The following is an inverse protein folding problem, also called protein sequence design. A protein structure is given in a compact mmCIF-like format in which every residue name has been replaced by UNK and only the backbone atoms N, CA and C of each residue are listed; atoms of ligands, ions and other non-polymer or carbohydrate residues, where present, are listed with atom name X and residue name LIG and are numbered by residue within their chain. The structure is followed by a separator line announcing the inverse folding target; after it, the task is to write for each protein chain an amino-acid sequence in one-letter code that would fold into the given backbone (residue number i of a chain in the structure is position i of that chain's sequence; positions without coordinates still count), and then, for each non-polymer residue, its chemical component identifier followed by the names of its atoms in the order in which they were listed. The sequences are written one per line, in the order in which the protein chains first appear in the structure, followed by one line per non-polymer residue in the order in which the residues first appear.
data_IF_373511077020
#
_entry.id   IF_373511077020
#
_cell.length_a   1.000
_cell.length_b   1.000
_cell.length_c   1.000
_cell.angle_alpha   90.00
_cell.angle_beta   90.00
_cell.angle_gamma   90.00
#
_symmetry.space_group_name_H-M   'P 1'
#
loop_
_entity.id
_entity.type
_entity.pdbx_description
1 polymer ?
#
# COMPACT_ATOMS: atom_id res chain seq x y z
N UNK A 1 -21.39 10.76 -104.46
CA UNK A 1 -21.91 10.16 -103.11
C UNK A 1 -21.15 8.87 -102.38
N UNK A 2 -21.19 8.79 -101.77
CA UNK A 2 -21.23 7.21 -101.17
C UNK A 2 -19.36 6.96 -100.86
N UNK A 3 -19.03 7.29 -99.80
CA UNK A 3 -17.85 7.51 -98.96
C UNK A 3 -16.85 6.12 -99.02
N UNK A 4 -15.43 6.51 -99.04
CA UNK A 4 -14.42 5.61 -99.51
C UNK A 4 -14.07 4.76 -97.75
N UNK A 5 -14.98 3.62 -97.27
CA UNK A 5 -14.52 2.92 -96.53
C UNK A 5 -13.68 2.21 -97.25
N UNK A 6 -12.36 1.82 -96.38
CA UNK A 6 -11.70 0.74 -96.16
C UNK A 6 -10.11 1.10 -95.64
N UNK A 7 -9.97 0.08 -94.70
CA UNK A 7 -8.95 -0.68 -94.39
C UNK A 7 -7.50 0.42 -93.69
N UNK A 8 -8.02 1.18 -92.21
CA UNK A 8 -6.88 0.71 -91.62
C UNK A 8 -6.44 -0.70 -91.21
N UNK A 9 -5.14 -0.75 -91.48
CA UNK A 9 -4.47 -1.58 -91.51
C UNK A 9 -4.45 -1.85 -89.91
N UNK A 10 -5.30 -3.07 -89.74
CA UNK A 10 -5.11 -3.80 -88.21
C UNK A 10 -3.90 -4.18 -88.19
N UNK A 11 -3.85 -3.52 -86.79
CA UNK A 11 -2.37 -4.40 -86.07
C UNK A 11 -2.64 -5.64 -85.69
N UNK A 12 -1.34 -7.29 -85.69
CA UNK A 12 -1.83 -8.63 -85.93
C UNK A 12 -2.18 -8.31 -84.63
N UNK A 13 -3.33 -8.84 -84.27
CA UNK A 13 -4.26 -9.28 -82.94
C UNK A 13 -3.75 -10.64 -82.14
N UNK A 14 -2.79 -11.60 -82.82
CA UNK A 14 -2.27 -12.78 -82.24
C UNK A 14 -1.65 -12.54 -81.12
N UNK A 15 0.07 -11.77 -81.46
CA UNK A 15 0.82 -11.92 -80.73
C UNK A 15 1.01 -10.93 -79.44
N UNK A 16 0.33 -9.81 -79.62
CA UNK A 16 0.10 -9.07 -78.67
C UNK A 16 -1.30 -9.25 -77.28
N UNK A 17 -2.03 -10.32 -77.94
CA UNK A 17 -3.07 -10.75 -76.96
C UNK A 17 -2.00 -11.97 -76.35
N UNK A 18 -1.29 -12.83 -77.10
CA UNK A 18 -1.01 -13.56 -76.58
C UNK A 18 0.21 -13.46 -75.53
N UNK A 19 1.03 -12.24 -75.56
CA UNK A 19 2.06 -11.89 -74.93
C UNK A 19 1.42 -11.16 -73.49
N UNK A 20 0.42 -9.83 -73.58
CA UNK A 20 -0.91 -9.96 -72.54
C UNK A 20 -1.30 -11.37 -72.03
N UNK A 21 -1.50 -11.94 -71.92
CA UNK A 21 -2.23 -13.41 -71.61
C UNK A 21 -0.55 -14.23 -71.07
N UNK A 22 0.34 -13.73 -71.14
CA UNK A 22 1.04 -14.63 -70.62
C UNK A 22 1.39 -13.52 -69.66
N UNK A 23 1.49 -12.15 -69.82
CA UNK A 23 2.31 -11.55 -68.75
C UNK A 23 0.80 -12.12 -67.37
N UNK A 24 -0.84 -11.87 -67.36
CA UNK A 24 -1.72 -12.10 -66.66
C UNK A 24 -1.16 -13.23 -66.36
N UNK A 25 -0.77 -14.01 -66.80
CA UNK A 25 -0.77 -15.66 -66.11
C UNK A 25 0.32 -15.85 -65.34
N UNK A 26 1.61 -14.61 -65.44
CA UNK A 26 2.91 -14.52 -64.98
C UNK A 26 2.36 -13.97 -63.51
N UNK A 27 1.64 -12.41 -63.49
CA UNK A 27 1.37 -12.26 -62.39
C UNK A 27 0.15 -12.82 -61.54
N UNK A 28 -0.40 -13.39 -62.02
CA UNK A 28 -1.39 -14.79 -61.20
C UNK A 28 -0.56 -15.60 -60.54
N UNK A 29 0.81 -16.13 -61.36
CA UNK A 29 1.60 -17.10 -60.38
C UNK A 29 2.64 -16.53 -59.49
N UNK A 30 2.63 -14.86 -59.95
CA UNK A 30 3.46 -14.37 -58.69
C UNK A 30 2.70 -14.00 -57.79
N UNK A 31 1.16 -13.91 -58.01
CA UNK A 31 0.33 -13.18 -56.94
C UNK A 31 -0.11 -14.94 -55.96
N UNK A 32 -0.20 -16.50 -56.55
CA UNK A 32 -0.16 -17.50 -55.87
C UNK A 32 1.11 -18.14 -55.06
N UNK A 33 2.18 -17.34 -55.79
CA UNK A 33 3.40 -17.84 -54.80
C UNK A 33 3.50 -16.65 -53.87
N UNK A 34 2.91 -15.53 -53.56
CA UNK A 34 3.27 -14.71 -52.48
C UNK A 34 2.32 -15.43 -51.41
N UNK A 35 0.68 -15.45 -51.85
CA UNK A 35 -0.28 -15.83 -50.77
C UNK A 35 0.23 -17.29 -50.64
N UNK A 36 0.85 -18.46 -51.11
CA UNK A 36 1.58 -20.02 -50.49
C UNK A 36 2.59 -19.09 -49.24
N UNK A 37 3.70 -18.22 -49.89
CA UNK A 37 4.25 -17.59 -48.79
C UNK A 37 3.90 -17.32 -47.47
N UNK A 38 2.39 -16.08 -47.67
CA UNK A 38 1.61 -15.98 -46.32
C UNK A 38 0.99 -17.14 -46.17
N UNK A 39 0.41 -17.84 -46.35
CA UNK A 39 -0.42 -19.17 -45.64
C UNK A 39 0.47 -20.10 -44.87
N UNK A 40 1.70 -20.31 -45.76
CA UNK A 40 2.97 -21.24 -44.49
C UNK A 40 3.32 -20.21 -43.69
N UNK A 41 3.52 -18.78 -43.66
CA UNK A 41 3.71 -18.39 -42.53
C UNK A 41 2.83 -18.14 -41.52
N UNK A 42 1.66 -18.24 -41.62
CA UNK A 42 0.14 -18.22 -40.67
C UNK A 42 -0.14 -19.75 -40.42
N UNK A 43 0.69 -20.86 -41.14
CA UNK A 43 0.39 -22.03 -40.66
C UNK A 43 1.48 -22.13 -39.67
N UNK A 44 2.83 -21.89 -39.87
CA UNK A 44 3.96 -21.77 -38.88
C UNK A 44 3.55 -20.92 -37.55
N UNK A 45 2.84 -19.73 -37.50
CA UNK A 45 2.08 -19.52 -36.51
C UNK A 45 1.37 -19.79 -35.90
N UNK A 46 0.62 -20.79 -36.57
CA UNK A 46 -0.52 -21.22 -35.83
C UNK A 46 0.13 -22.56 -35.38
N UNK A 47 0.93 -23.31 -35.57
CA UNK A 47 1.73 -24.32 -35.28
C UNK A 47 2.73 -23.95 -34.39
N UNK A 48 3.11 -22.64 -33.91
CA UNK A 48 3.87 -22.04 -32.84
C UNK A 48 3.09 -21.78 -31.81
N UNK A 49 1.97 -21.54 -31.81
CA UNK A 49 1.00 -21.19 -30.69
C UNK A 49 0.44 -22.19 -30.58
N UNK A 50 0.53 -23.74 -31.26
CA UNK A 50 0.50 -24.93 -30.26
C UNK A 50 1.55 -25.48 -29.86
N UNK A 51 2.12 -25.74 -30.12
CA UNK A 51 3.85 -26.12 -29.68
C UNK A 51 4.35 -25.24 -28.30
N UNK A 52 3.15 -24.70 -27.47
CA UNK A 52 3.24 -24.90 -26.16
C UNK A 52 1.98 -25.36 -25.24
N UNK A 53 1.27 -26.08 -25.54
CA UNK A 53 0.60 -26.98 -24.72
C UNK A 53 0.62 -28.61 -25.26
N UNK A 54 1.81 -29.06 -25.19
CA UNK A 54 2.13 -30.47 -24.85
C UNK A 54 3.12 -30.64 -23.59
N UNK A 55 1.66 -30.67 -22.59
CA UNK A 55 1.74 -31.37 -21.13
C UNK A 55 2.77 -32.49 -21.45
N UNK A 56 3.81 -31.67 -20.38
CA UNK A 56 4.84 -32.88 -20.00
C UNK A 56 3.85 -33.85 -18.85
N UNK A 57 3.51 -34.90 -19.55
CA UNK A 57 3.26 -35.90 -18.91
C UNK A 57 4.11 -36.69 -18.31
N UNK A 58 4.75 -36.07 -17.38
CA UNK A 58 5.24 -35.94 -15.64
C UNK A 58 3.66 -36.31 -15.23
N UNK A 59 3.52 -37.69 -15.16
CA UNK A 59 2.80 -38.44 -14.07
C UNK A 59 3.55 -37.81 -12.57
N UNK A 60 3.04 -37.29 -11.70
CA UNK A 60 3.03 -36.83 -10.36
C UNK A 60 3.96 -37.79 -10.18
N UNK A 61 5.30 -37.39 -10.17
CA UNK A 61 6.27 -38.39 -8.86
C UNK A 61 5.46 -38.79 -7.38
N UNK A 62 4.94 -39.64 -7.29
CA UNK A 62 4.50 -39.65 -5.37
C UNK A 62 5.80 -39.37 -5.04
N UNK A 63 5.49 -38.11 -3.95
CA UNK A 63 6.45 -37.20 -3.76
C UNK A 63 6.86 -36.12 -4.07
N UNK A 64 6.14 -35.67 -5.04
CA UNK A 64 6.50 -33.69 -5.19
C UNK A 64 5.64 -33.04 -5.62
N UNK A 65 4.05 -33.44 -4.40
CA UNK A 65 2.78 -32.79 -4.55
C UNK A 65 3.25 -31.38 -3.64
N UNK A 66 3.37 -30.23 -4.59
CA UNK A 66 3.84 -28.96 -4.02
C UNK A 66 2.35 -28.77 -2.71
N UNK A 67 3.11 -28.60 -2.04
CA UNK A 67 2.05 -28.04 -0.23
C UNK A 67 2.02 -26.64 -0.55
N UNK A 68 1.05 -26.04 -0.63
CA UNK A 68 -0.09 -24.42 -0.39
C UNK A 68 0.86 -24.23 1.15
N UNK A 69 1.15 -23.09 1.48
CA UNK A 69 1.82 -22.56 2.51
C UNK A 69 0.36 -22.58 3.68
N UNK A 70 0.81 -23.35 4.71
CA UNK A 70 -0.14 -22.99 6.28
C UNK A 70 1.02 -22.55 7.26
N UNK A 71 -0.04 -21.66 8.40
CA UNK A 71 0.51 -21.38 9.13
C UNK A 71 0.90 -22.53 10.26
N UNK A 72 1.87 -22.55 10.80
CA UNK A 72 1.99 -23.40 12.15
C UNK A 72 2.50 -22.72 13.37
N UNK A 73 2.80 -21.37 13.29
CA UNK A 73 2.58 -20.25 14.41
C UNK A 73 2.36 -19.17 13.63
N UNK A 74 1.01 -18.49 14.51
CA UNK A 74 0.85 -17.07 14.05
C UNK A 74 1.12 -16.43 15.25
N UNK A 75 1.42 -15.19 14.36
CA UNK A 75 2.10 -13.87 15.28
C UNK A 75 1.44 -13.55 16.44
N UNK A 76 2.14 -13.11 17.78
CA UNK A 76 0.93 -12.19 18.75
C UNK A 76 -0.40 -11.77 18.41
N UNK A 77 -1.48 -11.80 19.19
CA UNK A 77 -2.40 -10.76 19.12
C UNK A 77 -2.10 -9.48 19.52
N UNK A 78 -1.69 -9.47 20.49
CA UNK A 78 -1.18 -7.87 21.00
C UNK A 78 0.45 -8.07 21.27
N UNK A 79 0.78 -6.82 21.10
CA UNK A 79 2.31 -6.69 21.08
C UNK A 79 2.27 -5.09 21.51
N UNK A 80 2.97 -4.99 22.55
CA UNK A 80 2.99 -3.40 23.44
C UNK A 80 4.62 -3.25 23.85
N UNK A 81 4.83 -2.29 23.05
CA UNK A 81 6.36 -1.41 23.01
C UNK A 81 6.01 -0.28 23.33
N UNK A 82 7.38 0.36 24.54
CA UNK A 82 7.66 2.15 24.85
C UNK A 82 7.93 2.43 23.36
N UNK A 83 8.00 3.51 23.24
CA UNK A 83 8.02 4.69 22.37
C UNK A 83 9.44 4.65 22.63
N UNK A 84 9.96 4.67 21.09
CA UNK A 84 11.70 4.24 21.01
C UNK A 84 12.05 2.77 20.92
N UNK A 85 11.38 1.89 21.51
CA UNK A 85 11.38 0.75 21.09
C UNK A 85 11.73 -0.12 20.02
N UNK A 86 11.64 -1.33 20.20
CA UNK A 86 11.53 -2.39 19.04
C UNK A 86 10.82 -3.42 19.20
N UNK A 87 9.99 -3.34 18.25
CA UNK A 87 8.74 -4.50 18.14
C UNK A 87 9.18 -5.79 17.44
N UNK A 88 8.90 -7.06 17.51
CA UNK A 88 9.32 -8.18 16.82
C UNK A 88 8.21 -9.00 16.40
N UNK A 89 7.88 -8.92 15.00
CA UNK A 89 6.23 -9.73 14.72
C UNK A 89 6.50 -10.79 14.32
N UNK A 90 6.78 -12.44 14.77
CA UNK A 90 6.91 -13.15 14.31
C UNK A 90 5.52 -14.50 13.72
N UNK A 91 6.61 -14.70 12.38
CA UNK A 91 5.59 -16.12 11.64
C UNK A 91 6.06 -16.89 11.80
N UNK A 92 5.54 -18.17 11.76
CA UNK A 92 6.00 -19.27 11.12
C UNK A 92 4.99 -20.29 9.68
N UNK A 93 5.53 -20.55 8.77
CA UNK A 93 4.67 -20.96 7.68
C UNK A 93 5.10 -22.08 7.26
N UNK A 94 4.83 -23.43 7.04
CA UNK A 94 5.38 -24.35 5.88
C UNK A 94 4.49 -24.43 4.85
N UNK A 95 5.45 -24.72 3.73
CA UNK A 95 5.18 -25.43 2.74
C UNK A 95 5.86 -25.49 1.71
N UNK A 96 5.89 -25.77 0.68
CA UNK A 96 6.72 -25.78 -0.26
C UNK A 96 7.21 -24.88 -0.90
N UNK A 97 8.66 -24.63 -0.76
CA UNK A 97 9.88 -23.59 -1.30
C UNK A 97 9.74 -23.38 -2.32
N UNK A 98 10.05 -22.17 -2.77
CA UNK A 98 10.81 -20.93 -1.64
C UNK A 98 9.01 -20.46 -1.56
N UNK A 99 9.17 -19.92 -0.53
CA UNK A 99 7.86 -19.40 0.33
C UNK A 99 8.53 -17.46 0.54
N UNK A 100 7.26 -17.08 0.04
CA UNK A 100 7.35 -15.39 -0.41
C UNK A 100 6.48 -14.84 0.94
N UNK A 101 7.07 -13.92 1.48
CA UNK A 101 6.44 -13.14 2.62
C UNK A 101 6.13 -11.66 2.22
N UNK A 102 4.86 -11.18 3.14
CA UNK A 102 5.00 -9.78 2.76
C UNK A 102 3.67 -9.11 4.15
N UNK A 103 4.30 -8.64 5.15
CA UNK A 103 4.33 -7.88 5.86
C UNK A 103 2.85 -6.59 5.71
N UNK A 104 2.09 -6.69 5.64
CA UNK A 104 0.96 -5.37 6.00
C UNK A 104 0.49 -4.80 7.26
N UNK A 105 0.57 -3.41 7.11
CA UNK A 105 -0.28 -2.55 8.03
C UNK A 105 -1.56 -1.91 7.73
N UNK A 106 -2.74 -1.97 8.37
CA UNK A 106 -3.99 -1.50 8.25
C UNK A 106 -4.17 -1.53 6.75
N UNK A 107 -3.95 -3.15 6.35
CA UNK A 107 -4.37 -3.90 4.97
C UNK A 107 -3.27 -2.95 3.66
N UNK A 108 -2.42 -2.70 4.15
CA UNK A 108 -1.32 -1.87 2.96
C UNK A 108 0.41 -2.39 3.18
N UNK A 109 0.42 -2.96 2.08
CA UNK A 109 1.97 -3.45 2.28
C UNK A 109 3.14 -2.24 2.69
N UNK A 110 3.81 -2.98 4.13
CA UNK A 110 4.63 -2.24 4.52
C UNK A 110 6.04 -2.73 3.93
N UNK A 111 6.53 -1.21 3.91
CA UNK A 111 7.89 -0.60 3.07
C UNK A 111 9.28 -0.86 4.08
N UNK A 112 8.93 -2.00 4.65
CA UNK A 112 10.16 -1.84 5.77
C UNK A 112 11.22 -2.91 5.36
N UNK A 113 12.35 -2.52 6.14
CA UNK A 113 13.59 -4.05 5.64
C UNK A 113 13.43 -5.38 5.34
N UNK A 114 12.39 -5.34 6.92
CA UNK A 114 12.20 -6.63 7.15
C UNK A 114 10.77 -7.27 6.77
N UNK A 115 9.74 -6.56 5.81
CA UNK A 115 8.69 -6.77 5.46
C UNK A 115 8.56 -7.84 4.64
N UNK A 116 9.71 -8.32 4.23
CA UNK A 116 9.66 -9.59 3.15
C UNK A 116 10.52 -11.20 3.93
N UNK A 117 10.14 -10.84 5.07
CA UNK A 117 10.78 -12.05 6.02
C UNK A 117 9.75 -12.82 6.76
N UNK A 118 10.04 -13.75 7.89
CA UNK A 118 9.28 -14.58 8.73
C UNK A 118 9.18 -13.62 9.90
N UNK A 119 10.48 -12.96 10.23
CA UNK A 119 10.00 -11.98 11.21
C UNK A 119 10.10 -10.21 10.50
N UNK A 120 9.30 -9.54 11.19
CA UNK A 120 8.97 -8.12 11.13
C UNK A 120 9.95 -7.77 12.41
N UNK A 121 10.81 -6.85 12.26
CA UNK A 121 11.54 -5.80 12.90
C UNK A 121 11.40 -4.55 12.86
N UNK A 122 10.54 -3.69 13.75
CA UNK A 122 10.04 -2.38 13.90
C UNK A 122 11.73 -2.02 14.71
N UNK A 123 12.11 -0.54 14.62
CA UNK A 123 12.88 0.18 15.22
C UNK A 123 12.82 1.18 15.60
N UNK A 124 12.90 2.04 16.88
CA UNK A 124 12.36 2.94 17.18
C UNK A 124 10.77 3.93 16.53
N UNK A 125 10.12 2.55 18.03
CA UNK A 125 8.79 2.85 16.92
C UNK A 125 8.43 3.62 17.75
N UNK A 126 7.52 5.09 17.22
CA UNK A 126 6.28 5.86 17.51
C UNK A 126 5.24 5.30 17.50
N UNK A 127 4.58 6.50 17.46
CA UNK A 127 2.64 6.18 17.43
C UNK A 127 2.36 6.22 16.35
N UNK A 128 3.02 6.76 15.51
CA UNK A 128 2.62 5.99 13.79
C UNK A 128 2.83 5.12 13.29
N UNK A 129 3.61 3.91 14.35
CA UNK A 129 3.25 2.07 14.00
C UNK A 129 2.30 1.88 14.38
N UNK A 130 2.08 2.22 15.49
CA UNK A 130 0.53 1.88 16.11
C UNK A 130 -0.70 0.88 15.01
N UNK A 131 -1.10 0.06 15.41
CA UNK A 131 -1.89 -0.20 13.89
C UNK A 131 -1.98 -1.92 13.90
N UNK A 132 -2.77 -2.12 12.92
CA UNK A 132 -2.88 -3.68 13.09
C UNK A 132 -2.01 -4.48 11.42
N UNK A 133 -0.95 -5.29 12.12
CA UNK A 133 -0.54 -6.34 11.29
C UNK A 133 -0.80 -7.34 10.42
N UNK A 134 -1.00 -7.74 9.66
CA UNK A 134 -0.81 -9.74 9.31
C UNK A 134 0.59 -9.41 8.12
N UNK A 135 0.54 -10.77 7.68
CA UNK A 135 1.52 -11.12 6.89
C UNK A 135 0.99 -12.13 6.12
N UNK A 136 0.91 -11.77 4.83
CA UNK A 136 0.22 -12.57 3.57
C UNK A 136 1.50 -13.44 3.52
N UNK A 137 1.93 -14.98 3.03
CA UNK A 137 2.53 -16.06 2.41
C UNK A 137 1.88 -16.63 1.39
N UNK A 138 2.83 -16.87 0.49
CA UNK A 138 2.73 -17.73 -0.70
C UNK A 138 3.52 -18.00 -1.48
N UNK A 139 3.22 -19.24 -1.84
CA UNK A 139 3.80 -20.14 -3.30
C UNK A 139 3.36 -20.13 -4.57
N UNK A 140 3.69 -21.22 -5.52
CA UNK A 140 3.45 -21.64 -6.26
C UNK A 140 1.81 -22.59 -5.88
N UNK A 141 2.02 -22.90 -5.16
CA UNK A 141 1.00 -23.82 -4.76
C UNK A 141 -0.30 -23.41 -4.20
N UNK A 142 -0.40 -22.11 -3.46
CA UNK A 142 -1.07 -21.79 -2.83
C UNK A 142 -0.78 -20.08 -2.15
N UNK A 143 -1.37 -19.54 -1.10
CA UNK A 143 -1.35 -18.36 -0.49
C UNK A 143 -2.28 -18.45 0.45
N UNK A 144 -2.06 -17.92 1.61
CA UNK A 144 -2.54 -17.78 3.06
C UNK A 144 -1.89 -16.19 3.91
N UNK A 145 -2.81 -15.75 4.80
CA UNK A 145 -2.70 -14.63 5.42
C UNK A 145 -2.86 -15.11 6.70
N UNK A 146 -2.59 -14.56 7.62
CA UNK A 146 -1.81 -14.55 9.54
C UNK A 146 -2.90 -13.86 10.04
N UNK A 147 -3.49 -14.47 11.50
CA UNK A 147 -3.95 -13.47 12.04
C UNK A 147 -3.40 -12.17 12.55
N UNK A 148 -4.31 -11.09 12.58
CA UNK A 148 -4.13 -10.03 12.75
C UNK A 148 -3.53 -9.83 14.04
N UNK A 149 -1.84 -8.99 14.37
CA UNK A 149 -1.44 -8.80 15.18
C UNK A 149 -1.40 -7.14 15.65
N UNK A 150 -2.03 -6.87 16.63
CA UNK A 150 -2.30 -5.64 17.20
C UNK A 150 -0.86 -4.59 17.84
N UNK A 151 -0.45 -3.90 16.98
CA UNK A 151 0.91 -3.21 17.95
C UNK A 151 0.04 -1.52 18.51
N UNK A 152 0.33 -1.70 19.71
CA UNK A 152 0.21 -0.44 20.46
C UNK A 152 1.64 0.22 21.00
N UNK A 153 1.79 1.20 21.34
CA UNK A 153 2.83 1.70 22.02
C UNK A 153 2.81 2.83 23.03
N UNK A 154 3.29 2.25 24.23
CA UNK A 154 3.24 3.01 25.50
C UNK A 154 4.23 4.30 25.66
N UNK A 155 3.46 5.51 25.64
CA UNK A 155 4.26 6.81 25.87
C UNK A 155 4.61 6.68 26.82
N UNK A 156 6.30 6.71 27.37
CA UNK A 156 7.11 7.24 29.07
C UNK A 156 6.19 8.22 29.08
N UNK A 157 5.62 8.37 29.44
CA UNK A 157 5.22 9.84 30.50
C UNK A 157 6.25 9.70 31.60
N UNK A 158 6.97 10.92 31.80
CA UNK A 158 8.20 11.13 32.48
C UNK A 158 7.48 11.54 34.07
N UNK A 159 6.49 10.25 34.64
CA UNK A 159 6.77 10.16 36.12
C UNK A 159 7.92 9.91 36.88
N UNK A 160 8.96 11.13 36.45
CA UNK A 160 10.05 10.85 37.42
C UNK A 160 9.48 11.11 39.02
N UNK A 161 9.36 10.04 39.22
CA UNK A 161 9.26 9.83 41.26
C UNK A 161 10.78 9.83 41.26
N UNK A 162 11.21 10.99 41.23
CA UNK A 162 12.74 11.42 41.76
C UNK A 162 12.46 11.12 43.42
N UNK A 163 12.11 10.58 44.26
CA UNK A 163 12.36 10.10 45.52
C UNK A 163 13.92 10.48 45.86
N UNK A 164 13.46 11.58 46.29
CA UNK A 164 14.68 12.61 46.72
C UNK A 164 15.64 11.82 47.22
N UNK A 165 16.85 11.41 47.02
CA UNK A 165 17.89 11.23 47.48
C UNK A 165 18.71 12.38 47.93
N UNK A 166 18.25 13.02 49.09
CA UNK A 166 18.92 13.41 49.64
C UNK A 166 18.05 14.27 51.00
N UNK A 167 18.92 13.06 52.17
CA UNK A 167 18.78 13.67 53.89
C UNK A 167 17.63 14.51 54.45
N UNK A 168 16.53 14.05 54.56
CA UNK A 168 15.56 14.72 55.70
C UNK A 168 16.10 14.06 56.92
N UNK A 169 16.81 14.87 57.95
CA UNK A 169 17.02 14.38 59.16
C UNK A 169 15.34 14.78 59.93
N UNK A 170 14.93 14.01 60.47
CA UNK A 170 13.79 14.22 61.58
C UNK A 170 14.02 14.90 62.62
N UNK A 171 13.41 16.34 62.69
CA UNK A 171 13.58 17.19 63.77
C UNK A 171 12.16 17.04 64.77
N UNK A 172 11.88 16.24 65.57
CA UNK A 172 11.33 16.44 67.10
C UNK A 172 10.04 16.57 66.61
N UNK A 173 8.89 15.85 66.44
CA UNK A 173 7.27 15.97 67.28
C UNK A 173 7.58 16.40 68.67
N UNK A 174 7.43 17.58 69.28
CA UNK A 174 7.15 18.16 70.84
C UNK A 174 6.19 18.16 71.09
N UNK A 175 5.18 17.22 71.75
CA UNK A 175 4.17 18.01 72.27
C UNK A 175 4.10 18.91 73.59
N UNK A 176 2.88 19.69 73.08
CA UNK A 176 2.88 20.59 74.04
C UNK A 176 1.42 20.26 73.99
N UNK A 177 0.84 19.66 75.24
CA UNK A 177 -0.79 20.12 75.62
C UNK A 177 -1.10 20.82 76.96
N UNK A 178 -1.40 22.07 76.93
CA UNK A 178 -1.38 22.59 78.02
C UNK A 178 -2.95 23.30 77.66
N UNK A 179 -3.40 23.56 78.66
CA UNK A 179 -4.99 23.45 78.95
C UNK A 179 -5.45 24.88 79.50
N UNK A 180 -6.18 25.81 78.41
CA UNK A 180 -6.53 27.47 79.64
C UNK A 180 -7.85 27.39 78.71
N UNK A 181 -9.29 27.48 79.05
CA UNK A 181 -10.72 27.92 78.89
C UNK A 181 -10.72 29.22 79.29
N UNK A 182 -11.28 30.06 78.70
CA UNK A 182 -11.71 31.23 78.50
C UNK A 182 -12.80 31.53 77.45
N UNK A 183 -13.86 32.02 77.46
CA UNK A 183 -14.98 32.76 76.42
C UNK A 183 -14.67 34.11 76.11
N UNK A 184 -14.76 34.20 75.27
CA UNK A 184 -15.63 35.50 74.90
C UNK A 184 -16.06 35.74 73.33
N UNK A 185 -17.26 35.44 72.58
CA UNK A 185 -18.07 36.47 71.79
C UNK A 185 -17.09 37.71 71.15
N UNK A 186 -17.45 37.71 69.86
CA UNK A 186 -18.00 38.74 68.94
C UNK A 186 -18.35 39.16 67.88
N UNK A 187 -19.30 39.26 67.04
CA UNK A 187 -19.61 40.05 66.32
C UNK A 187 -18.95 39.58 64.53
N UNK A 188 -20.51 39.15 64.18
CA UNK A 188 -20.63 40.14 62.29
C UNK A 188 -19.64 39.44 61.23
N UNK A 189 -20.11 39.37 59.96
CA UNK A 189 -21.35 38.97 59.54
C UNK A 189 -21.47 38.38 57.79
N UNK A 190 -22.16 37.40 57.98
CA UNK A 190 -22.58 37.51 55.88
C UNK A 190 -22.20 38.38 55.33
N UNK A 191 -21.98 37.99 54.12
CA UNK A 191 -22.75 37.71 53.18
C UNK A 191 -21.68 36.40 51.85
N UNK A 192 -22.92 35.44 51.88
CA UNK A 192 -22.54 34.78 50.67
C UNK A 192 -23.17 35.24 49.23
N UNK A 193 -23.03 34.60 48.12
CA UNK A 193 -24.18 34.83 46.98
C UNK A 193 -23.63 34.92 46.00
N UNK A 194 -23.88 34.62 44.57
CA UNK A 194 -23.97 34.03 43.40
C UNK A 194 -24.46 35.35 42.21
N UNK A 195 -23.74 34.92 40.65
CA UNK A 195 -23.75 35.55 39.32
C UNK A 195 -25.38 36.05 39.54
N UNK A 196 -25.70 35.58 37.55
CA UNK A 196 -25.38 36.04 37.11
C UNK A 196 -25.51 37.27 35.77
N UNK A 197 -25.01 37.77 34.50
CA UNK A 197 -25.61 37.66 33.22
C UNK A 197 -25.31 39.35 32.83
N UNK A 198 -25.05 38.74 31.24
CA UNK A 198 -24.59 40.08 30.15
C UNK A 198 -26.02 41.10 29.74
N UNK A 199 -25.68 41.41 28.82
CA UNK A 199 -24.39 42.04 27.80
C UNK A 199 -24.90 43.52 27.20
N UNK A 200 -24.14 44.45 26.67
CA UNK A 200 -24.49 45.37 25.94
C UNK A 200 -22.87 46.27 25.32
N UNK A 201 -22.74 46.40 23.99
CA UNK A 201 -21.83 47.53 23.59
C UNK A 201 -22.65 48.84 23.19
N UNK A 202 -22.17 49.60 22.98
CA UNK A 202 -21.99 50.26 21.60
C UNK A 202 -20.62 51.53 21.63
N UNK A 203 -20.11 51.76 19.77
CA UNK A 203 -19.86 52.83 19.19
C UNK A 203 -18.28 53.49 19.74
N UNK A 204 -17.51 53.46 18.69
CA UNK A 204 -17.04 54.68 18.05
C UNK A 204 -16.32 55.50 18.35
N UNK A 205 -14.85 55.94 18.01
CA UNK A 205 -14.39 57.07 17.29
C UNK A 205 -13.22 56.43 16.59
N UNK A 206 -12.79 56.61 15.84
CA UNK A 206 -12.77 57.46 14.50
C UNK A 206 -11.49 58.30 14.43
N UNK A 207 -10.60 58.27 13.67
CA UNK A 207 -9.68 59.00 12.86
C UNK A 207 -8.49 58.49 12.51
N UNK A 208 -8.70 58.06 11.07
CA UNK A 208 -7.76 59.24 10.53
C UNK A 208 -6.57 59.06 10.64
N UNK A 209 -5.68 59.18 9.19
CA UNK A 209 -5.88 59.43 7.91
C UNK A 209 -4.61 58.97 7.16
N UNK A 210 -3.70 58.04 5.80
CA UNK A 210 -3.19 58.09 4.47
C UNK A 210 -1.48 57.42 4.95
N UNK A 211 -1.30 56.40 4.21
CA UNK A 211 -0.89 56.36 2.88
C UNK A 211 -0.42 55.14 2.33
N UNK A 212 -0.98 54.64 1.17
CA UNK A 212 -0.08 54.75 -0.04
C UNK A 212 0.76 53.75 -0.03
N UNK A 213 0.83 53.00 -0.86
CA UNK A 213 0.36 52.14 -2.51
C UNK A 213 1.42 50.75 -2.28
N UNK A 214 1.01 49.51 -3.45
CA UNK A 214 1.44 48.46 -2.97
C UNK A 214 2.16 48.22 -4.45
N UNK A 215 2.99 47.29 -4.12
CA UNK A 215 3.92 46.73 -5.49
C UNK A 215 3.44 46.08 -6.26
N UNK A 216 3.79 45.91 -6.99
CA UNK A 216 3.68 44.48 -8.23
C UNK A 216 4.99 44.68 -8.90
#
# INVERSE_FOLDING_TARGET
YSGARRRGLGRPAGIEAAVVAAEEAAEKRRQLTLKAVVDRARQRLKEARGATAKGSDVAPRPGLLGAAPSIVKQPPLNVTVASGGVAKIKVVAEGSPPLSYEWMKDGRPLIAATSRTEELVLVDIGVENEGDYACRIWNTDGEVLSSVSQLVVTRLTGRLNRKHSGLATPMGSSSINQNFSRNRTSFSSLSIESAPSKPATPHRQRLGVQNSIPST
#
